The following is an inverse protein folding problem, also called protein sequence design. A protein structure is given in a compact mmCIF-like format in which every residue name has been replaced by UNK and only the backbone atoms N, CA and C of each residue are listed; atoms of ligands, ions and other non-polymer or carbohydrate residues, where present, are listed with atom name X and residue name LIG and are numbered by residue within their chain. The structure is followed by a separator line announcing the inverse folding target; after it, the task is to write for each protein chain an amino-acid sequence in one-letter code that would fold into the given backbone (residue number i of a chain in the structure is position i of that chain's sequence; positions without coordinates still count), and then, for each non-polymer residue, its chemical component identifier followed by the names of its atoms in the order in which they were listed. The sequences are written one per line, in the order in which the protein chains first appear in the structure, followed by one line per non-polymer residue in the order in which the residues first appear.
data_IF_948411190257
#
_entry.id   IF_948411190257
#
_cell.length_a   1.000
_cell.length_b   1.000
_cell.length_c   1.000
_cell.angle_alpha   90.00
_cell.angle_beta   90.00
_cell.angle_gamma   90.00
#
_symmetry.space_group_name_H-M   'P 1'
#
loop_
_entity.id
_entity.type
_entity.pdbx_description
1 polymer ?
#
# COMPACT_ATOMS: atom_id res chain seq x y z
N UNK A 1 -15.03 16.20 7.88
CA UNK A 1 -13.61 16.43 7.51
C UNK A 1 -13.76 17.19 6.28
N UNK A 2 -13.97 16.96 5.49
CA UNK A 2 -14.25 17.45 4.11
C UNK A 2 -13.96 19.29 3.75
N UNK A 3 -15.03 19.84 4.72
CA UNK A 3 -14.66 21.53 4.96
C UNK A 3 -13.56 21.88 5.55
N UNK A 4 -12.56 21.25 6.03
CA UNK A 4 -11.42 21.19 6.37
C UNK A 4 -10.14 20.85 6.47
N UNK A 5 -10.05 19.94 5.68
CA UNK A 5 -8.72 19.43 4.40
C UNK A 5 -8.88 19.10 2.55
N UNK A 6 -8.15 19.61 2.01
CA UNK A 6 -7.98 19.15 0.59
C UNK A 6 -8.15 17.43 0.52
N UNK A 7 -7.39 17.08 1.16
CA UNK A 7 -6.83 15.77 1.50
C UNK A 7 -7.20 15.14 2.74
N UNK A 8 -7.91 13.88 2.89
CA UNK A 8 -7.77 13.33 4.41
C UNK A 8 -7.03 11.53 4.10
N UNK A 9 -6.28 11.28 4.88
CA UNK A 9 -5.48 10.07 5.04
C UNK A 9 -5.98 8.89 6.19
N UNK A 10 -6.57 8.10 5.16
CA UNK A 10 -6.78 7.47 7.25
C UNK A 10 -5.93 6.00 6.67
N UNK A 11 -5.06 6.03 7.64
CA UNK A 11 -4.02 4.52 8.12
C UNK A 11 -4.83 3.49 9.02
N UNK A 12 -4.65 2.37 8.23
CA UNK A 12 -5.34 1.50 8.87
C UNK A 12 -4.35 0.91 9.88
N UNK A 13 -4.56 -0.30 10.49
CA UNK A 13 -3.77 -0.75 11.36
C UNK A 13 -3.53 -3.11 10.83
N UNK A 14 -2.27 -3.00 10.30
CA UNK A 14 -1.35 -4.01 9.91
C UNK A 14 -1.82 -4.34 8.70
N UNK A 15 -2.76 -5.56 8.04
CA UNK A 15 -3.13 -5.98 7.17
C UNK A 15 -4.81 -5.81 5.97
N UNK A 16 -4.79 -5.79 5.35
CA UNK A 16 -6.72 -5.34 4.80
C UNK A 16 -7.54 -6.72 5.81
N UNK A 17 -7.52 -7.56 5.87
CA UNK A 17 -8.14 -8.64 7.04
C UNK A 17 -7.82 -7.99 8.43
N UNK A 18 -7.05 -7.06 9.28
CA UNK A 18 -6.77 -7.02 10.36
C UNK A 18 -8.29 -7.21 10.90
N UNK A 19 -8.87 -7.92 12.63
CA UNK A 19 -10.07 -7.80 12.73
C UNK A 19 -9.90 -6.11 13.38
N UNK A 20 -10.92 -5.55 13.44
CA UNK A 20 -11.60 -4.44 14.59
C UNK A 20 -12.61 -4.91 15.71
N UNK A 21 -12.93 -5.92 15.58
CA UNK A 21 -13.71 -7.09 16.33
C UNK A 21 -13.96 -8.49 16.01
N UNK A 22 -14.85 -9.30 17.06
CA UNK A 22 -15.08 -10.48 16.42
C UNK A 22 -15.26 -10.94 15.19
N UNK A 23 -16.28 -9.77 14.76
CA UNK A 23 -17.27 -10.21 13.85
C UNK A 23 -16.73 -8.47 12.30
N UNK A 24 -15.61 -8.19 12.80
CA UNK A 24 -15.93 -7.20 11.92
C UNK A 24 -13.89 -6.58 11.55
N UNK A 25 -13.45 -6.75 10.49
CA UNK A 25 -12.26 -6.15 9.77
C UNK A 25 -12.71 -4.51 8.94
N UNK A 26 -11.22 -4.36 8.75
CA UNK A 26 -11.07 -3.24 7.88
C UNK A 26 -11.15 -3.56 6.65
N UNK A 27 -11.66 -4.53 6.12
CA UNK A 27 -11.81 -4.74 4.80
C UNK A 27 -13.75 -4.31 4.87
N UNK A 28 -14.12 -4.68 5.57
CA UNK A 28 -15.39 -4.45 5.91
C UNK A 28 -16.21 -2.88 5.93
N UNK A 29 -14.82 -2.64 6.93
CA UNK A 29 -15.59 -0.60 7.08
C UNK A 29 -14.96 0.15 5.81
N UNK A 30 -13.53 -0.26 5.47
CA UNK A 30 -13.17 0.59 3.79
C UNK A 30 -14.07 0.29 2.83
N UNK A 31 -14.75 -1.31 2.88
CA UNK A 31 -16.14 -1.63 1.46
C UNK A 31 -17.68 -0.63 2.43
N UNK A 32 -17.92 -1.12 3.59
CA UNK A 32 -18.41 0.11 3.57
C UNK A 32 -18.94 1.66 3.50
N UNK A 33 -17.74 2.23 3.65
CA UNK A 33 -16.90 3.48 3.51
C UNK A 33 -17.05 3.75 1.81
N UNK A 34 -16.61 2.74 1.37
CA UNK A 34 -16.32 2.93 -0.27
C UNK A 34 -15.09 3.80 -0.48
N UNK A 35 -14.57 3.23 0.41
CA UNK A 35 -12.86 4.62 0.26
C UNK A 35 -12.19 4.05 -0.65
N UNK A 36 -11.67 4.54 -1.77
CA UNK A 36 -10.24 4.28 -2.61
C UNK A 36 -9.27 3.85 -1.85
N UNK A 37 -8.65 2.88 -2.06
CA UNK A 37 -7.43 1.97 -1.36
C UNK A 37 -5.45 2.86 -1.77
N UNK A 38 -4.48 2.81 -1.33
CA UNK A 38 -3.28 3.39 -0.98
C UNK A 38 -2.47 1.77 -0.99
N UNK A 39 -2.21 0.88 -1.52
CA UNK A 39 -1.13 -0.39 -0.76
C UNK A 39 0.13 -0.10 -0.49
N UNK A 40 0.39 -0.44 0.54
CA UNK A 40 1.85 -0.59 1.05
C UNK A 40 2.56 -2.01 0.48
N UNK A 41 3.41 -2.20 0.08
CA UNK A 41 4.25 -3.47 -0.20
C UNK A 41 5.42 -3.55 0.13
N UNK A 42 5.32 -4.33 1.58
CA UNK A 42 6.86 -4.47 1.66
C UNK A 42 7.51 -5.28 0.96
N UNK A 43 8.85 -5.07 0.33
CA UNK A 43 9.54 -5.24 -0.83
C UNK A 43 10.58 -6.24 -0.24
N UNK A 44 10.30 -7.60 0.36
CA UNK A 44 11.04 -8.81 0.69
C UNK A 44 9.90 -10.42 -0.21
N UNK A 45 10.84 -11.68 -0.05
CA UNK A 45 10.70 -12.71 0.07
C UNK A 45 8.99 -12.66 0.06
N UNK A 46 7.86 -13.36 -0.62
CA UNK A 46 7.02 -13.86 -0.73
C UNK A 46 5.63 -12.31 -0.94
N UNK A 47 6.25 -11.16 -0.98
CA UNK A 47 5.76 -9.93 -1.29
C UNK A 47 4.84 -9.85 -2.59
N UNK A 48 5.20 -10.76 -3.72
CA UNK A 48 4.17 -10.78 -4.76
C UNK A 48 3.16 -11.32 -4.35
N UNK A 49 3.14 -12.68 -3.77
CA UNK A 49 2.07 -13.29 -3.21
C UNK A 49 0.69 -12.15 -2.73
N UNK A 50 1.44 -11.70 -1.41
CA UNK A 50 0.50 -11.12 -0.29
C UNK A 50 -0.06 -9.75 -1.32
N UNK A 51 0.91 -9.14 -2.31
CA UNK A 51 -0.07 -7.93 -2.79
C UNK A 51 -0.77 -7.93 -3.91
N UNK A 52 -0.82 -9.51 -4.66
CA UNK A 52 -1.49 -9.65 -5.69
C UNK A 52 -2.67 -10.34 -4.60
N UNK A 53 -2.93 -11.39 -3.96
CA UNK A 53 -3.95 -11.68 -2.76
C UNK A 53 -4.54 -10.67 -2.51
N UNK A 54 -3.76 -9.51 -2.08
CA UNK A 54 -4.48 -8.14 -1.10
C UNK A 54 -4.91 -7.08 -2.41
N UNK A 55 -4.40 -6.97 -3.49
CA UNK A 55 -4.99 -6.38 -4.57
C UNK A 55 -6.42 -7.10 -4.89
N UNK A 56 -6.29 -8.13 -5.59
CA UNK A 56 -7.73 -9.00 -6.09
C UNK A 56 -8.87 -8.90 -4.94
N UNK A 57 -8.44 -9.24 -3.70
CA UNK A 57 -9.32 -8.95 -3.14
C UNK A 57 -10.13 -7.50 -2.70
N UNK A 58 -9.43 -6.44 -3.08
CA UNK A 58 -9.89 -5.12 -2.86
C UNK A 58 -10.47 -4.83 -4.09
N UNK A 59 -10.19 -5.59 -5.22
CA UNK A 59 -11.06 -5.00 -6.41
C UNK A 59 -12.01 -6.33 -6.29
N UNK A 60 -12.35 -7.20 -5.70
CA UNK A 60 -13.59 -7.92 -5.58
C UNK A 60 -14.62 -7.81 -4.83
N UNK A 61 -13.88 -6.54 -3.93
CA UNK A 61 -14.53 -5.46 -2.74
C UNK A 61 -15.70 -4.56 -3.49
N UNK A 62 -15.22 -4.45 -4.67
CA UNK A 62 -15.82 -2.73 -5.65
C UNK A 62 -15.14 -2.42 -5.83
N UNK A 63 -13.96 -2.01 -4.55
CA UNK A 63 -13.44 -0.89 -4.31
C UNK A 63 -12.25 -0.34 -5.54
N UNK A 64 -12.21 0.80 -5.26
CA UNK A 64 -11.06 1.01 -6.33
C UNK A 64 -9.39 1.38 -5.59
N UNK A 65 -8.19 0.58 -5.60
CA UNK A 65 -7.17 0.13 -5.69
C UNK A 65 -6.26 1.64 -6.38
N UNK A 66 -6.55 2.34 -5.80
CA UNK A 66 -6.11 4.25 -6.30
C UNK A 66 -4.41 4.42 -6.64
N UNK A 67 -3.34 3.26 -5.79
CA UNK A 67 -2.01 3.49 -6.14
C UNK A 67 -1.61 2.42 -5.16
N UNK A 68 -0.12 2.05 -5.42
CA UNK A 68 0.49 0.78 -4.31
C UNK A 68 1.85 2.14 -4.29
N UNK A 69 2.38 1.75 -3.03
CA UNK A 69 3.59 2.15 -2.64
C UNK A 69 4.99 0.86 -2.28
N UNK A 70 5.97 0.98 -3.21
CA UNK A 70 6.63 0.08 -2.85
C UNK A 70 7.41 0.31 -1.62
N UNK A 71 7.62 -0.51 -0.49
CA UNK A 71 8.61 -0.48 0.56
C UNK A 71 9.65 -1.14 1.33
N UNK A 72 10.89 -0.82 0.70
CA UNK A 72 12.23 -1.63 1.14
C UNK A 72 12.45 -1.90 3.00
N UNK A 73 11.66 -3.03 3.22
CA UNK A 73 11.26 -2.93 4.55
C UNK A 73 12.62 -3.36 5.22
N UNK A 74 13.83 -4.16 3.89
CA UNK A 74 15.51 -4.77 4.41
C UNK A 74 16.26 -4.21 3.43
N UNK A 75 17.36 -4.53 3.47
CA UNK A 75 18.38 -3.77 2.49
C UNK A 75 18.01 -4.92 1.37
N UNK A 76 18.46 -3.96 0.15
CA UNK A 76 17.59 -4.43 -1.09
C UNK A 76 18.50 -5.69 -1.69
N UNK A 77 18.03 -6.77 -1.90
CA UNK A 77 18.92 -8.18 -2.38
C UNK A 77 18.85 -8.07 -4.10
N UNK A 78 19.69 -8.62 -4.49
CA UNK A 78 20.34 -9.15 -6.01
C UNK A 78 18.92 -8.89 -6.87
N UNK A 79 17.59 -9.90 -6.58
CA UNK A 79 16.73 -9.85 -7.21
C UNK A 79 15.50 -8.88 -7.12
N UNK A 80 15.86 -7.34 -6.05
CA UNK A 80 14.82 -6.25 -6.09
C UNK A 80 14.41 -5.65 -7.20
N UNK A 81 15.32 -5.44 -8.64
CA UNK A 81 14.88 -5.23 -9.96
C UNK A 81 13.63 -6.43 -10.23
N UNK A 82 13.97 -7.65 -10.13
CA UNK A 82 12.97 -9.11 -10.98
C UNK A 82 11.43 -8.22 -9.42
N UNK A 83 11.67 -8.59 -8.83
CA UNK A 83 10.41 -7.89 -7.40
C UNK A 83 9.89 -6.44 -8.11
N UNK A 84 10.65 -5.80 -8.60
CA UNK A 84 9.59 -4.26 -8.74
C UNK A 84 9.44 -4.47 -10.42
N UNK A 85 9.86 -5.01 -10.95
CA UNK A 85 9.20 -5.50 -12.53
C UNK A 85 7.69 -6.19 -12.53
N UNK A 86 7.77 -7.31 -11.78
CA UNK A 86 6.73 -8.17 -11.87
C UNK A 86 5.97 -7.48 -11.03
N UNK A 87 5.75 -7.00 -9.74
CA UNK A 87 5.16 -6.00 -9.10
C UNK A 87 3.90 -4.90 -10.20
N UNK A 88 5.43 -4.15 -10.76
CA UNK A 88 4.85 -3.10 -11.62
C UNK A 88 3.53 -3.69 -12.64
N UNK A 89 3.91 -4.59 -13.20
CA UNK A 89 3.14 -5.58 -14.27
C UNK A 89 2.12 -6.07 -13.44
N UNK A 90 1.90 -6.30 -12.79
CA UNK A 90 1.06 -7.42 -12.01
C UNK A 90 -0.51 -6.76 -11.47
N UNK A 91 0.45 -5.60 -10.45
CA UNK A 91 -0.66 -4.76 -9.67
C UNK A 91 -1.26 -3.86 -10.41
N UNK A 92 -2.47 -3.83 -10.34
CA UNK A 92 -3.41 -2.82 -11.40
C UNK A 92 -4.29 -1.45 -11.52
N UNK A 93 -2.69 -0.88 -11.08
CA UNK A 93 -2.98 0.70 -9.92
C UNK A 93 -1.13 1.18 -10.48
N UNK A 94 -1.16 2.27 -10.57
CA UNK A 94 -0.19 3.38 -10.44
C UNK A 94 0.71 3.23 -9.54
N UNK A 95 2.11 2.57 -9.62
CA UNK A 95 3.45 2.89 -8.67
C UNK A 95 3.34 4.42 -8.10
N UNK A 96 2.64 4.94 -6.96
CA UNK A 96 3.44 5.82 -6.53
C UNK A 96 4.36 6.50 -5.98
N UNK A 97 5.26 5.62 -5.68
CA UNK A 97 6.45 5.80 -5.66
C UNK A 97 7.66 4.20 -4.39
N UNK A 98 8.34 4.40 -4.47
CA UNK A 98 9.41 3.37 -4.22
C UNK A 98 10.06 4.13 -3.15
N UNK A 99 9.58 3.87 -1.72
CA UNK A 99 10.76 4.33 -0.46
C UNK A 99 12.00 3.44 -0.63
N UNK A 100 13.17 3.55 -0.60
CA UNK A 100 14.57 3.13 -0.45
C UNK A 100 14.78 2.26 1.28
N UNK A 101 15.49 1.28 1.69
CA UNK A 101 15.73 0.83 2.70
C UNK A 101 16.71 1.91 3.72
N UNK A 102 15.77 2.16 4.59
CA UNK A 102 16.65 3.50 5.29
C UNK A 102 17.08 2.93 6.53
N UNK A 103 18.41 3.06 6.75
CA UNK A 103 19.40 2.08 8.15
C UNK A 103 19.20 2.82 9.28
N UNK A 104 18.94 4.30 9.27
CA UNK A 104 18.92 5.02 10.68
C UNK A 104 17.49 5.75 10.53
N UNK A 105 17.11 5.87 11.51
CA UNK A 105 15.91 6.65 12.01
C UNK A 105 14.84 6.90 11.28
N UNK A 106 14.34 5.50 10.77
CA UNK A 106 13.80 5.79 9.50
C UNK A 106 12.00 6.27 9.47
N UNK A 107 11.87 6.32 11.13
CA UNK A 107 10.33 7.40 11.51
C UNK A 107 10.62 8.17 11.17
N UNK A 108 11.73 9.42 11.45
CA UNK A 108 12.07 10.76 10.92
C UNK A 108 12.68 11.08 9.76
N UNK A 109 12.81 10.30 8.74
CA UNK A 109 13.61 10.31 7.70
C UNK A 109 11.92 11.33 6.94
N UNK A 110 12.06 11.97 5.94
CA UNK A 110 11.92 12.85 5.04
C UNK A 110 11.58 11.76 3.82
N UNK A 111 10.46 10.87 3.49
CA UNK A 111 10.43 10.04 2.74
C UNK A 111 9.36 10.66 1.85
N UNK A 112 8.13 11.60 1.60
CA UNK A 112 7.63 11.87 0.77
C UNK A 112 8.37 12.46 -0.45
N UNK A 113 9.28 12.45 -0.64
CA UNK A 113 9.96 12.81 -1.67
C UNK A 113 10.27 11.67 -2.74
N UNK A 114 10.18 10.63 -2.78
CA UNK A 114 10.10 9.26 -3.06
C UNK A 114 8.13 8.73 -3.88
N UNK A 115 7.17 9.75 -3.34
CA UNK A 115 5.82 9.43 -3.42
C UNK A 115 5.38 10.64 -4.53
N UNK A 116 4.81 10.10 -5.53
CA UNK A 116 4.23 11.06 -6.52
C UNK A 116 2.93 10.74 -6.50
N UNK A 117 2.12 12.04 -5.66
CA UNK A 117 0.70 12.09 -5.10
C UNK A 117 -0.16 12.35 -6.81
N UNK A 118 0.66 13.23 -7.43
CA UNK A 118 -0.15 13.36 -8.87
C UNK A 118 -0.73 12.48 -9.92
N UNK A 119 -0.65 11.44 -9.36
CA UNK A 119 -0.84 9.31 -10.20
C UNK A 119 -2.19 9.68 -9.37
N UNK A 120 -2.56 10.06 -8.51
CA UNK A 120 -4.39 9.87 -7.63
C UNK A 120 -5.04 10.82 -8.37
#
# INVERSE_FOLDING_TARGET
LEQQADWVLVEGAGGWFTPLSDTFTFADWVTQEQLPVILVVGVKLGCINHAMLTAQVIQHAGLTLAGWVANDVTPPGKRHAEYMTTLTRMIPAPLLGEIPWLAENPENAATGKYINLALL
#
